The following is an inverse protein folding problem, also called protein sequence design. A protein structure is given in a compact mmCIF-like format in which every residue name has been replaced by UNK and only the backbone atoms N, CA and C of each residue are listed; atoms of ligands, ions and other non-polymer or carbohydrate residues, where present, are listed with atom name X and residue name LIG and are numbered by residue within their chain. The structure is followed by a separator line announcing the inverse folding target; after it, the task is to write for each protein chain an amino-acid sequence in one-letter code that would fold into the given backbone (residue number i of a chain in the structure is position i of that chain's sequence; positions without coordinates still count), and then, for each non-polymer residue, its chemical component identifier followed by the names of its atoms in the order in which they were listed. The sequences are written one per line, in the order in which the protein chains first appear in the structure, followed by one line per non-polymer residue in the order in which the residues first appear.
data_IF_833380484759
#
_entry.id   IF_833380484759
#
_cell.length_a   1.000
_cell.length_b   1.000
_cell.length_c   1.000
_cell.angle_alpha   90.00
_cell.angle_beta   90.00
_cell.angle_gamma   90.00
#
_symmetry.space_group_name_H-M   'P 1'
#
loop_
_entity.id
_entity.type
_entity.pdbx_description
1 polymer ?
#
# COMPACT_ATOMS: atom_id res chain seq x y z
N UNK A 1 37.87 24.85 -69.01
CA UNK A 1 38.64 24.49 -67.75
C UNK A 1 38.21 23.42 -66.56
N UNK A 2 36.68 24.41 -66.62
CA UNK A 2 35.47 23.87 -65.71
C UNK A 2 35.19 22.45 -65.54
N UNK A 3 35.27 21.51 -66.85
CA UNK A 3 34.92 20.37 -66.62
C UNK A 3 35.44 19.29 -66.60
N UNK A 4 37.15 19.64 -66.56
CA UNK A 4 37.77 18.59 -65.57
C UNK A 4 37.73 18.26 -64.39
N UNK A 5 37.55 19.47 -63.38
CA UNK A 5 36.65 19.24 -62.31
C UNK A 5 35.73 18.38 -61.67
N UNK A 6 34.60 18.40 -62.62
CA UNK A 6 33.13 18.42 -62.46
C UNK A 6 32.94 16.59 -62.13
N UNK A 7 34.16 16.12 -63.41
CA UNK A 7 34.11 14.56 -63.33
C UNK A 7 34.44 13.65 -61.57
N UNK A 8 35.51 14.20 -61.29
CA UNK A 8 36.40 13.73 -60.28
C UNK A 8 35.44 14.28 -58.93
N UNK A 9 34.73 15.13 -59.06
CA UNK A 9 33.60 15.57 -58.01
C UNK A 9 32.62 14.65 -58.13
N UNK A 10 31.89 14.43 -59.20
CA UNK A 10 30.56 13.69 -59.06
C UNK A 10 31.23 11.65 -58.70
N UNK A 11 32.23 11.64 -59.27
CA UNK A 11 32.59 10.20 -58.67
C UNK A 11 32.72 10.16 -58.00
N UNK A 12 33.34 11.02 -56.36
CA UNK A 12 33.35 11.14 -55.16
C UNK A 12 31.92 10.67 -54.67
N UNK A 13 30.97 11.62 -55.08
CA UNK A 13 30.02 12.02 -54.33
C UNK A 13 29.63 10.33 -54.56
N UNK A 14 29.34 9.80 -56.28
CA UNK A 14 29.00 8.44 -56.19
C UNK A 14 29.37 7.49 -55.24
N UNK A 15 30.53 7.51 -55.29
CA UNK A 15 31.03 6.34 -54.36
C UNK A 15 30.56 6.83 -52.54
N UNK A 16 30.76 7.84 -52.12
CA UNK A 16 29.91 8.39 -50.85
C UNK A 16 28.66 7.55 -50.92
N UNK A 17 27.93 8.20 -51.93
CA UNK A 17 26.47 7.75 -51.94
C UNK A 17 26.25 6.08 -51.59
N UNK A 18 27.28 5.08 -52.36
CA UNK A 18 27.34 3.65 -52.82
C UNK A 18 27.82 3.42 -51.13
N UNK A 19 28.71 3.79 -51.23
CA UNK A 19 29.26 3.60 -49.26
C UNK A 19 27.91 3.61 -48.00
N UNK A 20 27.52 4.73 -48.06
CA UNK A 20 26.31 5.24 -47.55
C UNK A 20 25.35 3.71 -47.68
N UNK A 21 24.76 3.75 -48.87
CA UNK A 21 23.73 2.91 -49.24
C UNK A 21 24.38 1.20 -48.34
N UNK A 22 25.30 1.02 -48.65
CA UNK A 22 26.20 -0.53 -48.69
C UNK A 22 26.07 -0.44 -46.21
N UNK A 23 26.67 0.93 -46.09
CA UNK A 23 26.26 0.91 -44.75
C UNK A 23 25.38 0.70 -43.72
N UNK A 24 24.32 1.10 -44.20
CA UNK A 24 23.07 1.59 -43.50
C UNK A 24 21.97 -0.09 -44.28
N UNK A 25 22.36 -0.59 -45.36
CA UNK A 25 22.36 -1.65 -45.78
C UNK A 25 22.43 -2.99 -45.16
N UNK A 26 23.69 -3.07 -44.73
CA UNK A 26 24.22 -4.19 -43.55
C UNK A 26 23.85 -4.28 -42.65
N UNK A 27 22.64 -3.25 -41.61
CA UNK A 27 22.14 -3.64 -40.77
C UNK A 27 22.45 -3.20 -39.34
N UNK A 28 24.36 -3.02 -39.26
CA UNK A 28 24.78 -2.79 -38.28
C UNK A 28 24.71 -1.12 -37.68
N UNK A 29 23.91 -0.30 -38.27
CA UNK A 29 23.79 1.13 -37.55
C UNK A 29 22.28 0.67 -36.52
N UNK A 30 21.32 -0.08 -37.60
CA UNK A 30 19.98 -0.30 -36.86
C UNK A 30 20.12 -1.64 -35.70
N UNK A 31 20.96 -2.41 -35.64
CA UNK A 31 21.33 -3.24 -34.90
C UNK A 31 21.98 -2.29 -33.59
N UNK A 32 22.86 -1.58 -33.73
CA UNK A 32 23.35 -1.21 -32.78
C UNK A 32 22.80 -0.55 -32.25
N UNK A 33 21.83 0.35 -33.04
CA UNK A 33 20.23 1.47 -32.24
C UNK A 33 20.01 0.43 -31.22
N UNK A 34 19.30 -0.99 -32.10
CA UNK A 34 18.37 -1.41 -31.30
C UNK A 34 18.53 -2.51 -29.89
N UNK A 35 19.98 -2.62 -30.22
CA UNK A 35 21.05 -3.19 -29.19
C UNK A 35 21.29 -2.07 -27.63
N UNK A 36 20.87 -0.58 -28.01
CA UNK A 36 21.47 -0.01 -26.96
C UNK A 36 19.83 0.45 -26.38
N UNK A 37 19.48 0.95 -27.50
CA UNK A 37 17.53 0.85 -26.83
C UNK A 37 17.23 -0.47 -25.67
N UNK A 38 17.54 -1.52 -26.21
CA UNK A 38 17.11 -2.63 -25.37
C UNK A 38 18.33 -2.88 -23.88
N UNK A 39 19.34 -2.48 -23.95
CA UNK A 39 20.53 -2.11 -22.76
C UNK A 39 19.91 -1.39 -22.27
N UNK A 40 19.50 -0.32 -22.73
CA UNK A 40 19.07 0.99 -21.58
C UNK A 40 17.75 0.53 -21.52
N UNK A 41 16.47 0.16 -22.28
CA UNK A 41 15.10 -0.28 -21.31
C UNK A 41 15.16 -1.21 -20.07
N UNK A 42 16.48 -2.51 -20.49
CA UNK A 42 16.86 -3.21 -19.37
C UNK A 42 17.01 -2.95 -17.93
N UNK A 43 18.73 -1.75 -18.50
CA UNK A 43 18.94 -0.79 -16.81
C UNK A 43 17.67 0.13 -16.09
N UNK A 44 16.84 0.81 -17.06
CA UNK A 44 15.41 1.21 -16.60
C UNK A 44 14.76 0.10 -15.79
N UNK A 45 14.44 -0.93 -16.64
CA UNK A 45 13.72 -2.03 -15.66
C UNK A 45 13.84 -2.11 -14.36
N UNK A 46 15.45 -2.87 -14.09
CA UNK A 46 16.19 -2.93 -13.07
C UNK A 46 16.01 -1.90 -12.51
N UNK A 47 16.45 -0.82 -12.84
CA UNK A 47 16.37 0.62 -11.75
C UNK A 47 14.99 0.66 -11.08
N UNK A 48 14.03 0.89 -12.06
CA UNK A 48 12.38 0.35 -10.97
C UNK A 48 12.45 -0.79 -10.54
N UNK A 49 12.82 -2.04 -10.59
CA UNK A 49 12.66 -2.95 -9.97
C UNK A 49 13.68 -2.39 -8.72
N UNK A 50 14.46 -1.68 -8.33
CA UNK A 50 15.89 -1.82 -7.24
C UNK A 50 14.58 -1.00 -6.54
N UNK A 51 13.74 0.06 -7.10
CA UNK A 51 13.27 1.65 -6.26
C UNK A 51 12.11 1.00 -5.72
N UNK A 52 11.40 -0.22 -6.16
CA UNK A 52 10.15 -0.79 -6.35
C UNK A 52 10.69 -1.51 -4.70
N UNK A 53 11.39 -2.28 -4.78
CA UNK A 53 12.03 -2.89 -3.46
C UNK A 53 12.51 -2.49 -2.73
N UNK A 54 12.93 -0.94 -2.79
CA UNK A 54 13.70 -0.30 -1.85
C UNK A 54 12.44 0.47 -1.17
N UNK A 55 11.50 0.62 -1.56
CA UNK A 55 9.92 1.26 -1.23
C UNK A 55 9.28 0.35 -0.87
N UNK A 56 9.25 -0.68 -1.04
CA UNK A 56 8.28 -2.03 -0.71
C UNK A 56 8.87 -2.30 1.06
N UNK A 57 10.26 -2.52 1.11
CA UNK A 57 11.18 -2.40 2.59
C UNK A 57 10.78 -1.71 2.95
N UNK A 58 10.77 -0.63 3.12
CA UNK A 58 10.71 1.04 3.43
C UNK A 58 9.03 0.43 4.35
N UNK A 59 8.01 0.65 3.41
CA UNK A 59 7.14 -0.27 3.47
C UNK A 59 6.11 -0.65 4.53
N UNK A 60 7.08 -1.81 4.63
CA UNK A 60 7.01 -3.10 5.46
C UNK A 60 7.99 -2.54 7.22
N UNK A 61 9.11 -2.20 6.92
CA UNK A 61 9.45 -1.65 8.24
C UNK A 61 8.70 -0.64 8.93
N UNK A 62 7.93 0.05 8.21
CA UNK A 62 7.07 1.20 8.76
C UNK A 62 6.04 0.65 9.37
N UNK A 63 5.26 -0.55 8.41
CA UNK A 63 4.20 -1.43 8.92
C UNK A 63 4.63 -2.09 10.24
N UNK A 64 5.56 -2.71 10.53
CA UNK A 64 6.04 -3.52 11.63
C UNK A 64 6.24 -2.14 12.69
N UNK A 65 7.32 -1.32 12.80
CA UNK A 65 6.66 -0.29 13.55
C UNK A 65 5.60 0.15 14.26
N UNK A 66 4.88 0.25 13.25
CA UNK A 66 3.55 0.61 13.42
C UNK A 66 2.57 0.33 14.28
N UNK A 67 2.92 -1.50 13.79
CA UNK A 67 2.12 -2.74 14.77
C UNK A 67 2.47 -2.35 16.00
N UNK A 68 3.74 -2.32 16.15
CA UNK A 68 4.50 -2.10 17.80
C UNK A 68 4.07 -0.83 18.33
N UNK A 69 3.94 -0.14 17.78
CA UNK A 69 3.14 1.26 18.38
C UNK A 69 1.58 1.24 18.92
N UNK A 70 1.36 0.68 18.41
CA UNK A 70 -0.72 0.29 18.86
C UNK A 70 -0.31 -0.89 19.96
N UNK A 71 0.37 -1.83 19.68
CA UNK A 71 0.37 -2.90 20.49
C UNK A 71 1.07 -2.33 21.89
N UNK A 72 1.68 -1.88 21.59
CA UNK A 72 2.54 -0.75 23.12
C UNK A 72 1.31 0.08 23.71
N UNK A 73 0.39 0.48 22.89
CA UNK A 73 -0.64 1.59 23.47
C UNK A 73 -1.83 0.80 24.27
N UNK A 74 -2.24 -0.53 23.45
CA UNK A 74 -2.92 -1.60 23.95
C UNK A 74 -2.33 -1.64 25.20
N UNK A 75 -1.49 -2.11 25.67
CA UNK A 75 -0.57 -2.72 26.84
C UNK A 75 -0.43 -1.77 27.84
N UNK A 76 -0.18 -0.13 27.69
CA UNK A 76 0.00 0.80 28.21
C UNK A 76 -1.84 0.60 28.77
N UNK A 77 -2.47 0.88 28.29
CA UNK A 77 -4.40 1.03 28.39
C UNK A 77 -4.74 0.18 29.28
N UNK A 78 -4.18 -1.35 29.00
CA UNK A 78 -4.51 -2.17 29.73
C UNK A 78 -4.05 -2.43 31.46
N UNK A 79 -2.83 -1.61 31.49
CA UNK A 79 -1.77 -1.61 32.48
C UNK A 79 -2.91 -0.28 33.33
N UNK A 80 -3.06 1.29 32.59
CA UNK A 80 -3.98 2.15 33.45
C UNK A 80 -5.21 0.99 34.04
N UNK A 81 -5.81 0.03 33.20
CA UNK A 81 -6.90 -0.16 34.19
C UNK A 81 -6.59 -1.52 35.11
N UNK A 82 -5.63 -1.87 35.25
CA UNK A 82 -5.05 -3.27 35.81
C UNK A 82 -6.21 -3.94 35.13
N UNK A 83 -5.79 -4.66 33.78
CA UNK A 83 -6.34 -5.51 33.54
C UNK A 83 -5.29 -6.26 32.70
N UNK A 84 -4.96 -8.00 32.81
CA UNK A 84 -3.82 -8.53 32.03
C UNK A 84 -4.69 -8.96 30.81
N UNK A 85 -3.66 -9.51 29.78
CA UNK A 85 -4.20 -9.09 28.11
C UNK A 85 -5.12 -10.33 27.97
N UNK A 86 -5.25 -11.27 28.81
CA UNK A 86 -6.24 -12.68 28.74
C UNK A 86 -7.79 -11.42 28.41
N UNK A 87 -8.21 -10.67 29.13
CA UNK A 87 -9.10 -10.08 29.24
C UNK A 87 -9.77 -9.69 27.93
N UNK A 88 -8.81 -9.51 27.27
CA UNK A 88 -9.21 -9.10 25.71
C UNK A 88 -10.50 -10.51 25.07
N UNK A 89 -10.22 -11.43 25.44
CA UNK A 89 -10.46 -12.57 24.79
C UNK A 89 -12.09 -12.65 25.31
N UNK A 90 -12.12 -12.23 26.35
CA UNK A 90 -13.63 -12.45 27.28
C UNK A 90 -14.48 -11.18 27.38
N UNK A 91 -13.63 -10.15 27.26
CA UNK A 91 -14.27 -8.80 27.55
C UNK A 91 -14.46 -7.68 26.47
N UNK A 92 -15.54 -7.55 25.93
CA UNK A 92 -16.24 -6.97 24.70
C UNK A 92 -16.37 -5.51 25.34
N UNK A 93 -16.69 -5.05 25.93
CA UNK A 93 -16.72 -3.81 26.62
C UNK A 93 -15.50 -3.01 26.73
N UNK A 94 -14.30 -3.88 27.15
CA UNK A 94 -13.07 -3.68 27.03
C UNK A 94 -12.24 -3.38 25.80
N UNK A 95 -12.67 -4.19 24.72
CA UNK A 95 -12.40 -4.25 23.43
C UNK A 95 -13.10 -3.24 22.98
N UNK A 96 -14.11 -2.75 23.29
CA UNK A 96 -14.59 -1.36 22.36
C UNK A 96 -13.70 -0.48 23.24
N UNK A 97 -13.76 -0.07 24.15
CA UNK A 97 -12.46 0.75 25.35
C UNK A 97 -11.38 0.87 24.71
N UNK A 98 -10.37 -0.43 24.17
CA UNK A 98 -9.34 -0.31 23.60
C UNK A 98 -9.20 0.22 22.48
N UNK A 99 -10.08 -0.16 21.15
CA UNK A 99 -10.37 0.62 20.01
C UNK A 99 -10.40 2.07 20.20
N UNK A 100 -11.71 2.63 20.89
CA UNK A 100 -11.55 4.08 21.10
C UNK A 100 -10.32 4.56 21.64
N UNK A 101 -9.41 4.34 22.11
CA UNK A 101 -8.60 4.23 22.89
C UNK A 101 -6.93 4.35 22.54
N UNK A 102 -6.53 3.83 21.00
CA UNK A 102 -5.86 3.75 19.96
C UNK A 102 -6.69 4.43 19.06
N UNK A 103 -7.61 4.82 18.87
CA UNK A 103 -8.10 5.58 17.32
C UNK A 103 -6.47 7.03 17.22
N UNK A 104 -6.41 7.98 17.78
CA UNK A 104 -5.02 8.46 17.80
C UNK A 104 -3.66 8.21 17.12
N UNK A 105 -3.86 6.87 17.67
CA UNK A 105 -2.63 6.71 17.00
C UNK A 105 -3.01 5.82 15.70
N UNK A 106 -4.12 5.22 15.39
CA UNK A 106 -4.63 5.05 13.87
C UNK A 106 -4.39 5.95 13.60
N UNK A 107 -5.30 6.79 13.72
CA UNK A 107 -5.70 8.14 12.55
C UNK A 107 -3.87 8.82 12.32
N UNK A 108 -2.97 8.98 13.29
CA UNK A 108 -1.41 9.27 12.97
C UNK A 108 -1.06 8.38 12.41
N UNK A 109 -1.31 7.00 12.19
CA UNK A 109 -0.51 5.91 11.49
C UNK A 109 -0.77 6.28 10.02
N UNK A 110 -2.38 6.42 9.61
CA UNK A 110 -2.95 6.19 8.48
C UNK A 110 -2.49 7.89 7.54
N UNK A 111 -2.40 8.69 8.45
CA UNK A 111 -1.47 9.87 7.63
C UNK A 111 -0.22 10.18 7.76
N UNK A 112 0.49 9.63 8.52
CA UNK A 112 1.87 9.26 7.77
C UNK A 112 2.75 7.74 7.44
N UNK A 113 1.45 6.93 7.06
CA UNK A 113 1.92 5.92 6.22
C UNK A 113 1.50 6.28 4.76
N UNK A 114 2.25 5.55 3.68
CA UNK A 114 1.73 5.61 2.07
C UNK A 114 0.39 4.49 2.20
N UNK A 115 -0.26 4.40 3.18
CA UNK A 115 -1.04 3.45 2.76
C UNK A 115 -2.47 3.69 3.24
N UNK A 116 -3.65 3.44 2.17
CA UNK A 116 -4.85 4.12 2.07
C UNK A 116 -5.93 3.69 3.32
N UNK A 117 -5.64 2.51 3.77
CA UNK A 117 -6.02 1.95 4.97
C UNK A 117 -5.54 1.63 5.97
N UNK A 118 -5.80 1.19 7.46
CA UNK A 118 -5.40 1.04 8.59
C UNK A 118 -6.38 0.23 9.15
N UNK A 119 -6.00 -1.25 9.61
CA UNK A 119 -7.04 -2.24 10.20
C UNK A 119 -6.21 -2.79 11.63
N UNK A 120 -7.26 -2.53 12.32
CA UNK A 120 -6.73 -3.16 13.91
C UNK A 120 -7.67 -4.12 14.43
N UNK A 121 -7.59 -5.40 14.55
CA UNK A 121 -8.27 -6.91 15.05
C UNK A 121 -7.82 -6.99 16.30
N UNK A 122 -9.17 -6.82 17.48
CA UNK A 122 -8.29 -7.38 19.06
C UNK A 122 -8.59 -9.47 18.58
N UNK A 123 -8.29 -9.81 19.48
CA UNK A 123 -8.30 -11.32 19.71
C UNK A 123 -9.68 -11.16 21.00
N UNK A 124 -10.52 -10.83 20.10
CA UNK A 124 -11.92 -10.74 21.06
C UNK A 124 -13.27 -10.65 21.12
N UNK A 125 -13.98 -10.75 21.46
CA UNK A 125 -15.37 -10.76 21.04
C UNK A 125 -15.76 -9.31 20.68
N UNK A 126 -16.49 -9.28 20.17
CA UNK A 126 -17.51 -7.54 19.65
C UNK A 126 -18.70 -6.62 20.68
N UNK A 127 -19.02 -7.95 21.18
CA UNK A 127 -20.53 -7.98 22.06
C UNK A 127 -20.82 -9.05 22.28
N UNK A 128 -21.71 -9.42 23.58
CA UNK A 128 -21.88 -10.36 24.09
C UNK A 128 -22.54 -11.41 23.88
N UNK A 129 -22.86 -11.16 22.45
CA UNK A 129 -23.68 -12.01 21.76
C UNK A 129 -22.40 -12.21 20.07
N UNK A 130 -21.46 -12.17 20.54
CA UNK A 130 -20.27 -12.33 19.01
C UNK A 130 -20.65 -13.69 19.09
N UNK A 131 -20.70 -14.05 17.60
CA UNK A 131 -20.40 -15.46 17.44
C UNK A 131 -18.96 -16.10 17.36
N UNK A 132 -18.20 -17.53 17.29
CA UNK A 132 -17.56 -17.73 17.28
C UNK A 132 -16.82 -17.23 15.95
N UNK A 133 -15.58 -16.79 15.84
CA UNK A 133 -14.95 -16.24 14.59
C UNK A 133 -14.96 -14.66 14.25
N UNK A 134 -16.13 -13.82 15.23
CA UNK A 134 -16.32 -13.03 15.44
C UNK A 134 -15.59 -11.92 16.04
N UNK A 135 -14.53 -10.83 15.56
CA UNK A 135 -13.64 -10.01 16.33
C UNK A 135 -13.65 -8.59 16.47
N UNK A 136 -13.68 -8.06 17.24
CA UNK A 136 -13.72 -6.70 17.60
C UNK A 136 -12.58 -5.83 16.78
N UNK A 137 -12.88 -4.81 15.83
CA UNK A 137 -11.78 -4.09 15.29
C UNK A 137 -12.38 -2.94 14.82
N UNK A 138 -11.32 -2.56 14.06
CA UNK A 138 -11.52 -1.12 13.74
C UNK A 138 -10.86 -1.12 12.09
N UNK A 139 -11.82 -0.66 11.52
CA UNK A 139 -10.56 -0.28 9.91
C UNK A 139 -11.27 1.14 9.35
N UNK A 140 -10.27 2.33 9.16
CA UNK A 140 -9.92 3.21 8.66
C UNK A 140 -9.46 3.43 7.40
N UNK A 141 -10.38 4.28 6.49
CA UNK A 141 -9.88 4.20 5.00
C UNK A 141 -9.69 5.88 5.28
N UNK A 142 -8.42 5.96 4.33
CA UNK A 142 -8.24 7.70 3.82
C UNK A 142 -8.91 7.65 2.01
N UNK A 143 -9.86 8.55 1.92
CA UNK A 143 -10.75 8.82 0.75
C UNK A 143 -10.05 9.53 -0.16
N UNK A 144 -8.88 10.16 0.54
CA UNK A 144 -8.46 11.42 -0.72
C UNK A 144 -7.22 11.79 -0.27
N UNK A 145 -6.19 10.24 -0.47
CA UNK A 145 -4.91 10.51 0.09
C UNK A 145 -3.82 11.76 -0.66
N UNK A 146 -4.84 12.80 -1.51
CA UNK A 146 -3.55 14.08 -1.65
C UNK A 146 -3.84 14.90 -1.23
N UNK A 147 -4.97 15.31 0.18
CA UNK A 147 -5.50 16.02 1.04
C UNK A 147 -5.38 15.56 1.96
N UNK A 148 -5.28 16.64 3.15
CA UNK A 148 -4.88 15.74 4.68
C UNK A 148 -5.84 17.31 5.20
N UNK A 149 -7.34 16.66 5.93
CA UNK A 149 -8.29 17.48 6.58
C UNK A 149 -8.32 17.00 7.87
N UNK A 150 -8.04 18.39 8.73
CA UNK A 150 -8.21 18.40 10.10
C UNK A 150 -9.13 17.58 10.81
N UNK A 151 -10.23 17.68 10.22
CA UNK A 151 -11.55 17.39 10.51
C UNK A 151 -12.26 16.21 10.49
N UNK A 152 -11.15 15.47 9.77
CA UNK A 152 -11.37 13.85 9.46
C UNK A 152 -12.01 13.75 8.31
N UNK A 153 -12.22 14.69 7.48
CA UNK A 153 -13.96 14.58 6.32
C UNK A 153 -13.06 13.97 5.18
N UNK A 154 -11.78 13.52 5.17
CA UNK A 154 -11.41 13.09 3.85
C UNK A 154 -10.97 11.29 4.80
N UNK A 155 -11.81 10.66 5.70
CA UNK A 155 -11.57 9.52 6.28
C UNK A 155 -13.08 8.73 6.27
N UNK A 156 -12.84 7.59 6.17
CA UNK A 156 -14.15 6.78 6.33
C UNK A 156 -13.76 5.31 7.13
N UNK A 157 -14.75 5.26 8.24
CA UNK A 157 -14.55 4.21 9.08
C UNK A 157 -15.42 3.08 8.36
N UNK A 158 -14.72 2.13 7.36
CA UNK A 158 -15.46 1.01 7.36
C UNK A 158 -15.86 0.27 8.17
N UNK A 159 -15.31 -0.49 9.18
CA UNK A 159 -15.51 -0.49 10.08
C UNK A 159 -15.41 0.01 11.01
N UNK A 160 -16.24 -0.56 12.54
CA UNK A 160 -15.84 0.48 14.11
C UNK A 160 -17.43 0.60 14.52
N UNK A 161 -17.53 1.08 15.81
CA UNK A 161 -18.33 1.27 16.42
C UNK A 161 -18.82 2.63 16.40
N UNK A 162 -20.24 3.22 16.48
CA UNK A 162 -20.87 4.29 16.15
C UNK A 162 -19.91 5.59 17.26
N UNK A 163 -19.79 5.02 18.65
CA UNK A 163 -18.99 5.88 19.75
C UNK A 163 -17.45 6.28 18.43
N UNK A 164 -16.61 5.58 17.94
CA UNK A 164 -15.36 5.87 17.59
C UNK A 164 -15.81 6.50 16.02
N UNK A 165 -16.94 6.33 15.67
CA UNK A 165 -17.47 7.79 14.11
C UNK A 165 -17.83 9.18 14.95
N UNK A 166 -18.89 8.75 15.88
CA UNK A 166 -18.96 10.07 16.69
C UNK A 166 -18.17 10.72 17.61
N UNK A 167 -16.95 10.65 17.62
CA UNK A 167 -15.71 10.84 18.54
C UNK A 167 -15.06 11.58 17.99
N UNK A 168 -14.61 11.29 16.84
CA UNK A 168 -13.61 11.04 15.95
C UNK A 168 -14.09 12.22 14.44
N UNK A 169 -15.59 12.02 14.36
CA UNK A 169 -15.97 12.31 13.51
C UNK A 169 -15.92 12.15 12.12
N UNK A 170 -15.96 11.00 11.92
CA UNK A 170 -15.44 10.27 10.64
C UNK A 170 -16.42 9.69 10.24
N UNK A 171 -17.21 9.72 9.28
CA UNK A 171 -18.28 9.29 8.74
C UNK A 171 -18.20 7.29 8.65
N UNK A 172 -19.59 6.76 8.85
CA UNK A 172 -19.37 5.53 9.05
C UNK A 172 -19.95 5.06 7.55
N UNK A 173 -18.90 4.09 7.14
CA UNK A 173 -19.34 3.95 5.45
C UNK A 173 -20.62 2.82 5.43
N UNK A 174 -21.19 2.24 6.97
CA UNK A 174 -22.56 1.60 6.98
C UNK A 174 -22.71 1.46 8.59
N UNK A 175 -23.78 0.67 8.48
CA UNK A 175 -24.48 0.48 10.03
C UNK A 175 -23.86 -0.81 10.54
N UNK A 176 -22.46 -1.09 10.21
CA UNK A 176 -21.91 -2.18 10.73
C UNK A 176 -20.89 -2.51 12.10
N UNK A 177 -21.39 -3.66 12.32
CA UNK A 177 -21.02 -3.98 14.09
C UNK A 177 -19.44 -4.06 13.75
N UNK A 178 -18.97 -4.16 14.75
CA UNK A 178 -17.82 -3.66 15.15
C UNK A 178 -16.80 -4.73 15.28
N UNK A 179 -17.46 -6.05 14.14
CA UNK A 179 -16.87 -7.43 14.23
C UNK A 179 -15.99 -7.55 12.82
N UNK A 180 -14.99 -8.71 13.05
CA UNK A 180 -14.59 -9.16 11.76
C UNK A 180 -14.27 -10.50 11.55
N UNK A 181 -14.90 -11.08 10.48
CA UNK A 181 -14.73 -12.49 11.02
C UNK A 181 -13.78 -12.97 10.07
N UNK A 182 -12.75 -13.35 10.99
CA UNK A 182 -11.43 -13.95 10.73
C UNK A 182 -11.69 -15.64 11.37
N UNK A 183 -11.43 -16.39 10.48
CA UNK A 183 -10.83 -17.85 10.20
C UNK A 183 -9.07 -17.91 10.45
N UNK A 184 -8.44 -18.90 11.19
CA UNK A 184 -7.83 -19.59 11.57
C UNK A 184 -7.55 -20.71 11.08
N UNK A 185 -6.57 -20.80 9.97
CA UNK A 185 -6.21 -21.98 9.20
C UNK A 185 -5.72 -23.23 10.37
N UNK A 186 -4.98 -24.19 9.85
CA UNK A 186 -4.51 -25.58 10.44
C UNK A 186 -2.69 -25.09 10.85
N UNK A 187 -2.49 -23.83 10.18
CA UNK A 187 -1.11 -23.28 10.81
C UNK A 187 -1.02 -21.97 11.68
N UNK A 188 -1.94 -22.16 12.09
CA UNK A 188 -2.33 -20.67 12.86
C UNK A 188 -2.42 -19.13 12.43
N UNK A 189 -2.17 -19.18 10.73
CA UNK A 189 -2.49 -17.80 10.06
C UNK A 189 -3.70 -17.40 9.79
N UNK A 190 -4.12 -16.44 10.46
CA UNK A 190 -5.09 -15.82 9.97
C UNK A 190 -5.75 -15.82 9.20
N UNK A 191 -6.84 -15.65 8.45
CA UNK A 191 -7.30 -15.72 7.48
C UNK A 191 -7.94 -14.48 7.06
N UNK A 192 -8.17 -13.37 6.73
CA UNK A 192 -8.65 -12.18 6.50
C UNK A 192 -9.88 -12.03 5.57
N UNK A 193 -11.02 -12.20 5.90
CA UNK A 193 -12.15 -12.41 4.42
C UNK A 193 -12.17 -10.69 4.39
N UNK A 194 -12.13 -10.07 3.51
CA UNK A 194 -12.68 -9.11 3.19
C UNK A 194 -14.51 -9.18 3.53
N UNK A 195 -15.24 -8.98 3.68
CA UNK A 195 -16.80 -9.21 3.73
C UNK A 195 -17.59 -8.78 2.28
N UNK A 196 -16.64 -7.68 1.97
CA UNK A 196 -17.15 -7.14 0.61
C UNK A 196 -16.68 -7.87 -0.67
N UNK A 197 -16.48 -8.71 -0.25
CA UNK A 197 -16.21 -10.38 -1.14
C UNK A 197 -16.83 -11.19 -1.22
N UNK A 198 -17.43 -11.47 -0.09
CA UNK A 198 -18.73 -12.73 0.42
C UNK A 198 -20.22 -12.16 0.00
N UNK A 199 -20.29 -10.58 -0.20
CA UNK A 199 -22.02 -10.42 -0.78
C UNK A 199 -22.16 -10.42 -2.23
N UNK A 200 -21.80 -11.09 -2.57
CA UNK A 200 -22.28 -11.78 -3.88
C UNK A 200 -23.15 -13.03 -4.31
#
# INVERSE_FOLDING_TARGET
MKSRLIIPFCLILVVQTVFMMVFLSNGMVAKSLYTNEINSLEKDVQNSELLLEREMVQHWLSDIRSSDTIQKRIQALLKERGMEPEAIQTDWKLNSQLLNGIMPDVLNLLHRSYGNSVYVILNGPVSSQSKNGHKAGVAVMDTDSSSYAADNSDLLLLRGAASISNNYKIPLSRDWEMDFDMTCNAAGVYQFYDPFTIAK
#
